data_IF_672269005906
#
_entry.id   IF_672269005906
#
_cell.length_a   1.000
_cell.length_b   1.000
_cell.length_c   1.000
_cell.angle_alpha   90.00
_cell.angle_beta   90.00
_cell.angle_gamma   90.00
#
_symmetry.space_group_name_H-M   'P 1'
#
loop_
_entity.id
_entity.type
_entity.pdbx_description
1 polymer ?
#
# COMPACT_ATOMS: atom_id res chain seq x y z
N UNK A 1 -3.02 2.58 14.90
CA UNK A 1 -2.93 3.93 14.72
C UNK A 1 -4.76 3.97 13.91
N UNK A 2 -5.57 5.71 14.09
CA UNK A 2 -6.59 6.08 13.67
C UNK A 2 -6.92 6.09 12.02
N UNK A 3 -5.68 5.90 11.72
CA UNK A 3 -5.47 5.12 10.20
C UNK A 3 -6.42 3.97 9.77
N UNK A 4 -5.51 2.93 10.85
CA UNK A 4 -5.91 1.31 10.81
C UNK A 4 -7.67 1.20 10.89
N UNK A 5 -7.81 2.11 12.06
CA UNK A 5 -9.66 1.89 12.23
C UNK A 5 -10.43 2.82 11.19
N UNK A 6 -10.13 3.64 10.80
CA UNK A 6 -10.57 4.38 10.23
C UNK A 6 -11.04 2.93 8.64
N UNK A 7 -9.93 2.68 7.93
CA UNK A 7 -9.71 1.78 6.86
C UNK A 7 -10.29 0.32 7.26
N UNK A 8 -10.51 -0.06 8.48
CA UNK A 8 -11.42 -0.88 8.95
C UNK A 8 -12.48 -1.30 8.60
N UNK A 9 -13.06 0.14 9.21
CA UNK A 9 -14.57 0.33 9.14
C UNK A 9 -15.29 0.82 7.78
N UNK A 10 -14.38 0.72 6.79
CA UNK A 10 -14.39 1.49 5.24
C UNK A 10 -14.76 2.99 5.20
N UNK A 11 -14.57 3.66 5.87
CA UNK A 11 -14.42 4.93 5.54
C UNK A 11 -12.88 5.58 5.43
N UNK A 12 -12.84 4.81 3.76
CA UNK A 12 -11.44 5.25 3.20
C UNK A 12 -11.44 6.55 2.76
N UNK A 13 -12.34 7.22 2.41
CA UNK A 13 -12.33 8.75 2.34
C UNK A 13 -11.56 9.23 3.68
N UNK A 14 -12.13 9.24 4.96
CA UNK A 14 -11.46 9.60 5.53
C UNK A 14 -10.10 9.18 6.33
N UNK A 15 -9.91 8.17 5.68
CA UNK A 15 -8.37 7.71 6.33
C UNK A 15 -7.43 8.11 5.10
N UNK A 16 -8.08 8.22 3.73
CA UNK A 16 -6.96 8.95 2.88
C UNK A 16 -6.85 10.72 2.95
N UNK A 17 -7.88 11.20 3.59
CA UNK A 17 -7.69 12.77 3.94
C UNK A 17 -6.60 12.76 5.15
N UNK A 18 -7.11 11.51 6.01
CA UNK A 18 -5.75 11.49 7.06
C UNK A 18 -4.19 11.59 6.07
N UNK A 19 -4.64 10.76 6.49
CA UNK A 19 -3.22 10.18 5.42
C UNK A 19 -2.25 11.63 4.47
N UNK A 20 -3.19 12.24 3.92
CA UNK A 20 -2.37 13.30 2.83
C UNK A 20 -2.20 14.18 3.79
N UNK A 21 -3.22 14.24 4.90
CA UNK A 21 -2.89 15.44 6.01
C UNK A 21 -1.29 15.19 7.09
N UNK A 22 -1.01 13.99 6.95
CA UNK A 22 -0.21 13.27 7.69
C UNK A 22 1.37 13.93 6.98
N UNK A 23 2.14 14.68 7.87
CA UNK A 23 3.26 15.25 7.22
C UNK A 23 4.58 14.16 7.57
N UNK A 24 4.69 13.00 8.33
CA UNK A 24 5.62 11.92 8.28
C UNK A 24 4.96 11.19 7.90
N UNK A 25 4.90 9.79 7.18
CA UNK A 25 3.88 9.32 6.88
C UNK A 25 5.38 8.02 6.90
N UNK A 26 5.03 7.27 7.91
CA UNK A 26 5.96 6.24 8.30
C UNK A 26 5.45 4.34 7.27
N UNK A 27 6.20 3.33 7.30
CA UNK A 27 6.23 2.49 6.56
C UNK A 27 4.63 1.87 7.43
N UNK A 28 4.43 2.20 8.73
CA UNK A 28 2.88 1.16 9.34
C UNK A 28 2.03 1.89 8.37
N UNK A 29 2.14 3.64 8.53
CA UNK A 29 1.47 4.44 7.77
C UNK A 29 1.07 3.84 5.95
N UNK A 30 1.40 3.54 5.54
CA UNK A 30 1.56 2.81 3.90
C UNK A 30 1.22 1.55 4.33
N UNK A 31 1.69 0.78 4.65
CA UNK A 31 1.14 -0.71 5.17
C UNK A 31 -0.67 -0.73 5.72
N UNK A 32 -1.29 0.49 6.54
CA UNK A 32 -2.01 0.44 6.84
C UNK A 32 -3.10 0.91 5.67
N UNK A 33 -2.58 1.92 5.15
CA UNK A 33 -3.57 2.43 3.83
C UNK A 33 -3.61 1.42 2.86
N UNK A 34 -2.38 0.25 2.59
CA UNK A 34 -2.49 -0.51 1.27
C UNK A 34 -3.49 -1.78 1.46
N UNK A 35 -3.63 -2.35 3.19
CA UNK A 35 -3.93 -3.19 3.70
C UNK A 35 -5.71 -2.87 3.26
N UNK A 36 -6.31 -1.83 3.51
CA UNK A 36 -7.26 -1.70 3.27
C UNK A 36 -8.03 -0.76 2.07
N UNK A 37 -7.18 -0.25 1.24
CA UNK A 37 -7.42 -0.58 -0.22
C UNK A 37 -7.58 -1.61 -0.95
N UNK A 38 -6.59 -2.41 -0.60
CA UNK A 38 -7.04 -3.74 -1.38
C UNK A 38 -8.44 -4.17 -0.11
N UNK A 39 -8.91 -4.48 0.35
CA UNK A 39 -9.98 -4.84 1.06
C UNK A 39 -10.92 -4.04 0.92
N UNK A 40 -11.02 -2.83 0.25
CA UNK A 40 -12.02 -2.15 -0.42
C UNK A 40 -12.23 -2.49 -1.92
N UNK A 41 -11.72 -3.15 -3.03
CA UNK A 41 -11.27 -3.12 -4.09
C UNK A 41 -10.46 -2.16 -4.98
N UNK A 42 -9.91 -1.24 -4.14
CA UNK A 42 -9.40 -0.13 -4.54
C UNK A 42 -7.74 -0.40 -4.94
N UNK A 43 -7.71 -1.65 -5.44
CA UNK A 43 -5.78 -2.18 -5.53
C UNK A 43 -5.49 -1.12 -6.52
N UNK A 44 -5.12 -0.38 -7.15
CA UNK A 44 -4.83 -0.01 -8.65
C UNK A 44 -4.40 1.74 -7.41
N UNK A 45 -5.02 2.13 -6.50
CA UNK A 45 -4.72 3.22 -5.40
C UNK A 45 -3.34 2.94 -4.91
N UNK A 46 -3.36 1.58 -4.61
CA UNK A 46 -2.22 1.05 -3.77
C UNK A 46 -0.48 1.24 -4.43
N UNK A 47 -1.14 1.28 -5.85
CA UNK A 47 0.22 1.29 -6.68
C UNK A 47 0.61 3.01 -7.18
N UNK A 48 -0.30 3.79 -6.92
CA UNK A 48 -0.31 5.62 -7.14
C UNK A 48 0.30 5.64 -5.66
N UNK A 49 -0.37 5.72 -4.50
CA UNK A 49 0.59 5.44 -3.36
C UNK A 49 1.67 4.78 -2.93
N UNK A 50 2.16 3.59 -3.63
CA UNK A 50 3.49 2.98 -3.45
C UNK A 50 4.42 4.47 -4.34
N UNK A 51 4.09 4.56 -5.32
CA UNK A 51 5.15 5.57 -5.81
C UNK A 51 4.99 7.13 -4.94
N UNK A 52 4.20 7.42 -3.92
CA UNK A 52 4.86 8.58 -2.99
C UNK A 52 5.66 7.73 -2.13
N UNK A 53 5.61 6.39 -1.84
CA UNK A 53 6.74 6.16 -0.91
C UNK A 53 8.20 6.31 -0.57
N UNK A 54 8.43 7.29 0.12
CA UNK A 54 9.64 7.75 0.18
C UNK A 54 10.79 6.57 1.05
N UNK A 55 9.78 5.44 1.71
CA UNK A 55 10.81 4.76 2.46
C UNK A 55 10.88 3.52 1.53
N UNK A 56 12.20 1.99 2.06
CA UNK A 56 11.69 1.12 1.53
C UNK A 56 10.44 -0.03 2.05
N UNK A 57 9.80 -0.62 1.28
CA UNK A 57 8.59 -1.11 2.19
C UNK A 57 9.71 -2.41 2.81
N UNK A 58 8.79 -2.67 3.83
CA UNK A 58 9.39 -3.78 4.85
C UNK A 58 8.79 -5.29 4.39
N UNK A 59 8.91 -6.63 4.56
CA UNK A 59 8.76 -7.58 3.96
C UNK A 59 7.05 -8.00 4.53
N UNK A 60 6.50 -7.12 5.27
CA UNK A 60 5.14 -7.17 5.84
C UNK A 60 4.12 -6.22 4.05
N UNK A 61 4.77 -5.32 4.14
CA UNK A 61 4.38 -4.17 3.34
C UNK A 61 4.45 -5.09 2.33
N UNK A 62 5.71 -5.27 1.45
CA UNK A 62 5.86 -6.38 0.52
C UNK A 62 5.02 -7.47 0.06
N UNK A 63 4.76 -8.15 1.39
CA UNK A 63 3.54 -9.21 1.00
C UNK A 63 2.15 -8.41 0.91
N UNK A 64 2.24 -7.52 1.13
CA UNK A 64 0.47 -6.63 0.50
C UNK A 64 0.44 -6.08 -0.90
N UNK A 65 1.58 -5.39 -1.44
CA UNK A 65 1.73 -5.25 -2.58
C UNK A 65 1.90 -6.48 -3.59
N UNK A 66 2.15 -7.40 -3.23
CA UNK A 66 2.23 -8.67 -4.37
C UNK A 66 0.89 -9.28 -4.24
N UNK A 67 0.20 -8.73 -3.17
CA UNK A 67 -1.20 -9.48 -3.05
C UNK A 67 -2.30 -8.47 -4.24
N UNK A 68 -2.12 -6.97 -4.05
CA UNK A 68 -2.74 -5.72 -4.92
C UNK A 68 -2.22 -6.42 -6.56
N UNK A 69 -0.78 -6.99 -6.78
CA UNK A 69 -0.60 -7.03 -7.90
C UNK A 69 -1.34 -8.47 -8.45
N UNK A 70 -1.63 -9.57 -7.74
CA UNK A 70 -1.98 -10.88 -8.24
C UNK A 70 -3.37 -10.25 -8.48
N UNK A 71 -4.27 -9.53 -7.76
CA UNK A 71 -5.89 -8.94 -7.79
C UNK A 71 -5.83 -8.23 -9.33
N UNK A 72 -5.26 -7.38 -9.58
CA UNK A 72 -4.99 -6.73 -10.73
C UNK A 72 -4.62 -7.57 -11.75
N UNK A 73 -3.88 -8.35 -11.71
CA UNK A 73 -3.50 -9.43 -12.98
C UNK A 73 -3.12 -8.67 -14.49
N UNK A 74 -2.67 -7.41 -14.54
CA UNK A 74 -2.32 -6.40 -15.62
C UNK A 74 -0.78 -6.26 -15.83
N UNK A 75 -0.67 -5.47 -16.68
CA UNK A 75 1.10 -5.54 -16.70
C UNK A 75 1.48 -4.83 -16.14
N UNK A 76 1.15 -3.50 -16.04
CA UNK A 76 1.58 -2.66 -14.55
C UNK A 76 1.53 -3.43 -13.65
N UNK A 77 0.95 -4.39 -13.00
CA UNK A 77 1.02 -5.23 -11.74
C UNK A 77 2.30 -5.77 -11.95
N UNK A 78 2.90 -6.80 -13.00
CA UNK A 78 3.79 -7.77 -13.63
C UNK A 78 5.07 -6.28 -13.16
N UNK A 79 5.05 -5.54 -13.98
CA UNK A 79 5.99 -4.60 -13.63
C UNK A 79 6.63 -4.26 -12.34
N UNK A 80 5.81 -3.60 -11.59
CA UNK A 80 5.77 -3.13 -10.63
C UNK A 80 6.03 -4.90 -9.67
N UNK A 81 5.60 -5.48 -9.71
CA UNK A 81 5.95 -6.75 -8.68
C UNK A 81 7.29 -7.35 -8.90
N UNK A 82 8.00 -7.62 -10.26
CA UNK A 82 9.38 -7.57 -10.74
C UNK A 82 10.37 -6.57 -10.15
N UNK A 83 9.91 -4.74 -9.93
CA UNK A 83 11.00 -4.17 -9.08
C UNK A 83 11.02 -4.35 -8.01
N UNK A 84 9.78 -4.63 -7.97
CA UNK A 84 9.77 -5.27 -5.68
C UNK A 84 10.02 -6.76 -5.95
N UNK A 85 10.55 -7.28 -6.32
CA UNK A 85 11.42 -8.50 -5.97
C UNK A 85 12.88 -7.98 -6.34
N UNK A 86 13.41 -7.54 -6.88
CA UNK A 86 14.88 -6.82 -6.56
C UNK A 86 14.95 -5.92 -5.64
N UNK A 87 13.67 -5.66 -4.62
CA UNK A 87 14.18 -4.82 -3.92
C UNK A 87 13.99 -5.28 -2.74
N UNK A 88 13.68 -6.98 -2.70
CA UNK A 88 14.09 -7.51 -1.30
C UNK A 88 15.30 -7.89 -0.63
N UNK A 89 15.13 -7.58 0.82
CA UNK A 89 16.28 -7.58 1.26
C UNK A 89 16.67 -9.04 1.32
N UNK A 90 18.38 -8.78 0.59
CA UNK A 90 18.72 -10.06 1.16
C UNK A 90 18.86 -10.60 2.21
N UNK A 91 18.90 -11.59 2.78
CA UNK A 91 18.52 -12.11 4.10
C UNK A 91 19.88 -12.85 4.35
#
# INVERSE_FOLDING_TARGET
SVVLFLVQYGDVDSATRLFSSTANKSNYIYTAMFKGLISNNMAEKVFDLLDEMETKPDSFTLAILFKACAELANDRAIKIGRKLLDEMPEN
#
